data_IF_509748560518
#
_entry.id   IF_509748560518
#
_cell.length_a   1.000
_cell.length_b   1.000
_cell.length_c   1.000
_cell.angle_alpha   90.00
_cell.angle_beta   90.00
_cell.angle_gamma   90.00
#
_symmetry.space_group_name_H-M   'P 1'
#
loop_
_entity.id
_entity.type
_entity.pdbx_description
1 polymer ?
#
# COMPACT_ATOMS: atom_id res chain seq x y z
N UNK A 1 -52.48 -27.69 4.42
CA UNK A 1 -51.44 -28.86 4.58
C UNK A 1 -50.17 -27.51 3.86
N UNK A 2 -49.31 -27.17 4.60
CA UNK A 2 -47.95 -26.56 4.41
C UNK A 2 -47.23 -27.30 3.19
N UNK A 3 -47.26 -27.28 2.09
CA UNK A 3 -46.55 -28.18 1.42
C UNK A 3 -44.73 -28.30 1.70
N UNK A 4 -45.02 -30.03 1.45
CA UNK A 4 -43.42 -30.02 1.94
C UNK A 4 -42.29 -29.51 1.33
N UNK A 5 -42.13 -28.89 0.14
CA UNK A 5 -41.64 -27.81 -0.57
C UNK A 5 -41.03 -26.54 -0.12
N UNK A 6 -42.05 -26.08 0.90
CA UNK A 6 -42.04 -24.36 1.84
C UNK A 6 -41.30 -24.84 2.83
N UNK A 7 -40.97 -25.84 3.09
CA UNK A 7 -40.01 -26.83 4.43
C UNK A 7 -38.92 -27.10 4.07
N UNK A 8 -39.01 -27.44 2.91
CA UNK A 8 -37.20 -27.06 2.09
C UNK A 8 -37.01 -25.98 1.42
N UNK A 9 -37.64 -25.50 1.19
CA UNK A 9 -37.21 -24.26 0.86
C UNK A 9 -36.93 -23.17 2.06
N UNK A 10 -37.59 -23.40 3.25
CA UNK A 10 -37.28 -22.78 4.50
C UNK A 10 -35.98 -23.20 5.28
N UNK A 11 -35.51 -24.28 5.04
CA UNK A 11 -34.42 -24.89 5.64
C UNK A 11 -33.05 -24.62 4.61
N UNK A 12 -33.50 -24.36 3.18
CA UNK A 12 -32.35 -24.15 2.46
C UNK A 12 -31.79 -22.46 2.66
N UNK A 13 -32.86 -21.51 2.85
CA UNK A 13 -32.28 -20.35 3.43
C UNK A 13 -31.71 -20.30 4.90
N UNK A 14 -32.55 -20.80 5.55
CA UNK A 14 -31.72 -20.74 6.82
C UNK A 14 -30.34 -21.49 6.65
N UNK A 15 -29.56 -23.04 5.72
CA UNK A 15 -28.44 -23.15 5.42
C UNK A 15 -27.58 -22.16 4.79
N UNK A 16 -28.71 -21.35 3.94
CA UNK A 16 -27.67 -19.86 3.61
C UNK A 16 -27.39 -19.21 4.30
N UNK A 17 -28.17 -18.62 5.16
CA UNK A 17 -27.72 -17.47 5.96
C UNK A 17 -26.65 -18.12 6.93
N UNK A 18 -26.42 -19.24 7.12
CA UNK A 18 -25.84 -19.97 8.22
C UNK A 18 -24.52 -19.59 7.87
N UNK A 19 -24.63 -20.46 6.71
CA UNK A 19 -23.37 -20.61 5.65
C UNK A 19 -22.19 -19.40 5.23
N UNK A 20 -23.09 -18.25 5.26
CA UNK A 20 -22.89 -16.58 4.99
C UNK A 20 -22.12 -16.31 6.21
N UNK A 21 -23.15 -16.64 6.94
CA UNK A 21 -22.71 -16.11 8.29
C UNK A 21 -21.15 -16.84 8.93
N UNK A 22 -21.18 -18.37 8.67
CA UNK A 22 -19.67 -18.53 9.17
C UNK A 22 -18.66 -18.33 8.00
N UNK A 23 -18.91 -18.12 6.65
CA UNK A 23 -18.07 -17.80 5.67
C UNK A 23 -17.28 -16.07 6.21
N UNK A 24 -18.07 -15.44 6.96
CA UNK A 24 -17.85 -13.49 6.95
C UNK A 24 -16.82 -13.86 8.11
N UNK A 25 -17.32 -14.80 9.35
CA UNK A 25 -16.77 -14.80 10.73
C UNK A 25 -15.98 -15.63 10.66
N UNK A 26 -15.18 -16.12 9.50
CA UNK A 26 -14.14 -17.83 9.16
C UNK A 26 -13.14 -16.63 8.95
N UNK A 27 -13.53 -16.14 7.50
CA UNK A 27 -12.87 -14.50 7.07
C UNK A 27 -12.15 -13.44 7.80
N UNK A 28 -13.14 -13.15 8.48
CA UNK A 28 -12.53 -12.03 9.63
C UNK A 28 -11.64 -12.57 10.83
N UNK A 29 -12.13 -13.92 11.06
CA UNK A 29 -10.83 -14.78 12.13
C UNK A 29 -9.43 -14.43 11.48
N UNK A 30 -9.43 -15.62 10.40
CA UNK A 30 -7.95 -15.19 9.33
C UNK A 30 -7.64 -14.06 9.58
N UNK A 31 -8.28 -12.78 9.01
CA UNK A 31 -7.77 -11.85 8.54
C UNK A 31 -7.02 -10.72 10.20
N UNK A 32 -7.93 -11.21 11.32
CA UNK A 32 -7.62 -10.64 12.56
C UNK A 32 -6.38 -11.29 13.16
N UNK A 33 -5.65 -12.32 12.46
CA UNK A 33 -4.46 -12.78 12.76
C UNK A 33 -2.93 -12.49 11.80
N UNK A 34 -3.31 -11.96 10.64
CA UNK A 34 -2.44 -10.83 9.72
C UNK A 34 -2.29 -9.11 10.86
N UNK A 35 -0.97 -9.19 10.90
CA UNK A 35 -0.87 -7.66 11.07
C UNK A 35 -1.39 -6.78 9.51
N UNK A 36 -2.05 -5.84 10.00
CA UNK A 36 -2.62 -4.99 9.00
C UNK A 36 -1.26 -3.83 8.56
N UNK A 37 -0.22 -3.34 9.34
CA UNK A 37 0.45 -2.64 9.59
C UNK A 37 1.73 -2.34 8.06
N UNK A 38 1.70 -3.60 7.68
CA UNK A 38 2.56 -3.53 6.44
C UNK A 38 1.71 -3.38 5.40
N UNK A 39 0.50 -4.22 4.99
CA UNK A 39 -0.25 -3.57 3.79
C UNK A 39 -0.94 -2.35 4.04
N UNK A 40 -1.48 -1.47 5.03
CA UNK A 40 -1.47 -0.27 5.11
C UNK A 40 -0.31 0.57 4.66
N UNK A 41 1.14 0.51 5.27
CA UNK A 41 2.04 1.23 4.97
C UNK A 41 2.10 1.29 3.78
N UNK A 42 2.25 0.05 2.92
CA UNK A 42 2.43 0.23 1.38
C UNK A 42 1.03 0.42 0.92
N UNK A 43 -0.21 0.81 1.45
CA UNK A 43 -0.96 1.72 0.42
C UNK A 43 -1.09 3.20 0.68
N UNK A 44 -0.52 3.98 1.96
CA UNK A 44 -0.22 4.84 1.88
C UNK A 44 0.65 5.47 1.31
N UNK A 45 1.81 4.54 0.94
CA UNK A 45 3.11 5.20 -0.01
C UNK A 45 2.56 5.13 -1.58
N UNK A 46 1.76 4.17 -1.66
CA UNK A 46 1.25 4.33 -3.12
C UNK A 46 0.38 5.42 -3.17
N UNK A 47 -0.62 5.84 -2.51
CA UNK A 47 -1.53 6.80 -2.64
C UNK A 47 -0.61 7.92 -2.48
N UNK A 48 0.41 8.64 -1.65
CA UNK A 48 1.49 9.89 -2.26
C UNK A 48 2.18 9.40 -3.44
N UNK A 49 2.66 8.74 -4.22
CA UNK A 49 3.54 8.55 -5.08
C UNK A 49 2.03 8.49 -6.00
N UNK A 50 0.99 7.87 -6.13
CA UNK A 50 -0.09 8.44 -7.43
C UNK A 50 -0.43 9.76 -7.02
N UNK A 51 -0.44 10.59 -6.26
CA UNK A 51 -0.57 11.70 -5.86
C UNK A 51 0.38 12.60 -6.67
N UNK A 52 1.67 12.37 -6.40
CA UNK A 52 2.39 12.87 -7.21
C UNK A 52 2.47 12.79 -8.77
N UNK A 53 2.35 11.71 -9.11
CA UNK A 53 1.95 10.99 -10.72
C UNK A 53 0.71 12.00 -11.32
N UNK A 54 -0.43 12.08 -10.84
CA UNK A 54 -1.27 13.06 -10.68
C UNK A 54 -0.99 14.45 -11.07
N UNK A 55 -0.43 15.17 -9.83
CA UNK A 55 -0.06 16.40 -10.33
C UNK A 55 0.71 16.40 -11.17
N UNK A 56 1.52 15.73 -11.64
CA UNK A 56 2.82 15.41 -13.01
C UNK A 56 1.67 15.78 -14.02
N UNK A 57 0.55 14.68 -14.26
CA UNK A 57 -0.66 14.87 -15.44
C UNK A 57 -1.59 15.91 -15.58
N UNK A 58 -1.68 16.42 -13.95
CA UNK A 58 -2.17 17.54 -14.23
C UNK A 58 -1.71 19.20 -14.53
N UNK A 59 -0.44 18.94 -14.94
CA UNK A 59 0.99 20.64 -15.20
C UNK A 59 0.28 20.99 -13.34
N UNK A 60 0.09 20.60 -12.18
CA UNK A 60 0.69 21.23 -10.64
C UNK A 60 1.95 20.47 -10.91
N UNK A 61 3.35 21.49 -10.96
CA UNK A 61 4.41 20.75 -10.79
C UNK A 61 4.95 21.72 -9.42
N UNK A 62 4.00 22.49 -8.95
CA UNK A 62 5.01 23.73 -8.31
C UNK A 62 5.78 22.82 -6.56
N UNK A 63 6.57 23.27 -5.96
CA UNK A 63 6.99 22.82 -4.65
C UNK A 63 6.14 22.53 -3.71
N UNK A 64 5.06 23.17 -3.38
CA UNK A 64 3.75 23.44 -2.93
C UNK A 64 2.78 22.30 -3.12
N UNK A 65 2.76 21.94 -4.41
CA UNK A 65 2.12 20.44 -4.77
C UNK A 65 2.54 19.29 -4.57
N UNK A 66 3.94 19.37 -4.52
CA UNK A 66 4.80 18.04 -4.47
C UNK A 66 5.56 17.91 -3.33
N UNK A 67 6.06 19.01 -2.46
CA UNK A 67 6.59 18.51 -1.18
C UNK A 67 5.65 18.13 0.00
N UNK A 68 4.34 18.32 0.49
CA UNK A 68 3.79 17.42 1.36
C UNK A 68 4.26 15.96 1.12
N UNK A 69 3.44 15.26 -0.08
CA UNK A 69 3.47 13.99 -0.85
C UNK A 69 5.08 13.06 -0.55
N UNK A 70 6.06 14.15 -0.86
CA UNK A 70 7.45 13.68 -0.62
C UNK A 70 7.74 13.75 0.66
N UNK A 71 7.30 14.57 1.50
CA UNK A 71 7.83 14.20 2.79
C UNK A 71 6.90 13.45 3.57
N UNK A 72 5.65 12.87 3.06
CA UNK A 72 4.89 11.83 3.73
C UNK A 72 5.51 10.60 3.47
N UNK A 73 5.89 10.33 2.14
CA UNK A 73 6.67 9.22 1.65
C UNK A 73 7.70 8.97 1.90
N UNK A 74 8.98 10.33 2.55
CA UNK A 74 9.86 10.08 3.42
C UNK A 74 10.21 9.56 5.22
N UNK A 75 8.61 10.18 5.47
CA UNK A 75 8.13 10.05 6.93
C UNK A 75 7.90 8.78 6.92
N UNK A 76 6.87 7.45 5.93
CA UNK A 76 6.44 6.63 5.79
C UNK A 76 8.10 5.66 5.18
N UNK A 77 8.62 6.06 4.87
CA UNK A 77 9.87 5.11 4.50
C UNK A 77 10.43 4.53 5.61
N UNK A 78 10.88 5.28 6.86
CA UNK A 78 11.38 4.56 7.99
C UNK A 78 10.85 3.62 8.83
N UNK A 79 9.27 3.11 8.38
CA UNK A 79 8.65 2.59 9.28
C UNK A 79 8.73 0.96 8.43
N UNK A 80 9.04 1.37 7.42
CA UNK A 80 8.84 0.08 6.54
C UNK A 80 10.18 -1.39 7.19
N UNK A 81 11.42 -0.95 8.00
CA UNK A 81 11.91 -2.03 8.45
C UNK A 81 10.98 -2.32 9.93
N UNK A 82 10.26 -1.85 10.44
CA UNK A 82 9.05 -1.76 11.58
C UNK A 82 8.45 -2.53 11.20
N UNK A 83 7.73 -2.52 10.14
CA UNK A 83 6.51 -3.11 9.36
C UNK A 83 6.78 -4.66 9.15
N UNK A 84 7.66 -5.02 9.18
CA UNK A 84 8.39 -6.28 8.02
C UNK A 84 9.53 -6.88 9.02
N UNK A 85 9.38 -7.22 10.19
CA UNK A 85 10.03 -8.19 11.19
C UNK A 85 10.54 -8.84 10.85
N UNK A 86 10.42 -10.04 9.69
CA UNK A 86 11.09 -10.97 9.59
C UNK A 86 12.05 -10.97 8.06
N UNK A 87 12.04 -9.69 8.01
CA UNK A 87 13.00 -8.77 6.90
C UNK A 87 14.04 -8.40 7.55
N UNK A 88 14.52 -7.94 8.89
CA UNK A 88 14.87 -6.76 9.33
C UNK A 88 15.94 -7.43 9.31
N UNK A 89 16.75 -8.85 9.00
CA UNK A 89 17.95 -8.73 9.33
C UNK A 89 18.53 -9.12 8.01
N UNK A 90 17.88 -9.56 6.65
CA UNK A 90 17.74 -9.67 5.42
C UNK A 90 18.62 -8.12 5.01
N UNK A 91 19.83 -7.77 5.11
CA UNK A 91 20.87 -6.74 4.62
C UNK A 91 20.46 -6.16 3.23
N UNK A 92 19.94 -7.30 2.13
CA UNK A 92 19.36 -6.78 0.78
C UNK A 92 18.26 -5.91 0.76
N UNK A 93 17.22 -6.22 2.39
CA UNK A 93 16.29 -5.68 2.13
C UNK A 93 16.22 -4.71 3.23
N UNK A 94 17.47 -4.01 3.83
CA UNK A 94 17.80 -2.76 4.56
C UNK A 94 18.20 -1.88 3.52
N UNK A 95 18.89 -2.34 2.95
CA UNK A 95 19.90 -1.35 1.60
C UNK A 95 18.49 -1.09 0.68
N UNK A 96 17.86 -1.58 0.37
CA UNK A 96 16.61 -1.23 -0.24
C UNK A 96 15.52 -0.10 0.03
N UNK A 97 15.34 -0.33 1.17
CA UNK A 97 14.70 0.75 2.20
C UNK A 97 15.68 1.95 2.67
N UNK A 98 17.21 1.82 2.15
CA UNK A 98 17.78 3.07 2.25
C UNK A 98 17.87 3.21 0.86
N UNK A 99 18.24 3.06 -0.15
CA UNK A 99 18.17 3.47 -1.27
C UNK A 99 16.37 4.17 -1.53
N UNK A 100 15.44 3.66 -1.29
CA UNK A 100 14.39 4.29 -1.25
C UNK A 100 14.66 5.66 -0.41
N UNK A 101 14.88 5.79 0.85
CA UNK A 101 14.58 7.10 1.98
C UNK A 101 15.94 7.97 1.14
N UNK A 102 17.13 7.75 0.67
CA UNK A 102 18.41 8.27 -0.33
C UNK A 102 17.32 8.86 -1.18
N UNK A 103 17.06 8.49 -2.13
CA UNK A 103 16.04 8.84 -3.22
C UNK A 103 14.98 9.95 -2.74
N UNK A 104 14.26 9.95 -1.77
CA UNK A 104 13.48 10.66 -0.99
C UNK A 104 14.33 11.92 -0.64
N UNK A 105 15.28 11.89 0.22
CA UNK A 105 15.92 12.99 0.48
C UNK A 105 16.41 14.02 -0.33
N UNK A 106 17.00 13.11 -1.53
CA UNK A 106 17.57 13.82 -2.60
C UNK A 106 16.43 14.81 -3.23
N UNK A 107 14.63 14.11 -3.64
CA UNK A 107 13.90 15.23 -3.99
C UNK A 107 13.39 15.86 -3.15
N UNK A 108 13.41 16.04 -2.06
CA UNK A 108 12.84 16.81 -0.82
C UNK A 108 14.38 17.90 -0.39
N UNK A 109 15.20 17.39 -0.66
CA UNK A 109 16.60 18.93 -0.36
C UNK A 109 16.40 19.62 -1.92
N UNK A 110 15.88 19.18 -3.01
CA UNK A 110 15.83 19.72 -4.06
C UNK A 110 14.42 19.76 -4.94
N UNK A 111 13.96 20.22 -4.59
CA UNK A 111 12.53 19.73 -4.65
C UNK A 111 12.21 20.46 -6.25
N UNK A 112 11.23 19.72 -6.51
CA UNK A 112 11.22 19.93 -8.47
C UNK A 112 10.22 20.98 -8.63
N UNK A 113 10.62 22.02 -9.49
CA UNK A 113 10.28 23.37 -9.65
C UNK A 113 9.49 23.59 -11.36
N UNK A 114 9.58 22.55 -11.82
CA UNK A 114 8.60 22.41 -13.04
C UNK A 114 8.31 20.65 -13.11
N UNK A 115 7.68 20.20 -14.44
CA UNK A 115 7.03 19.11 -14.80
C UNK A 115 8.02 18.08 -15.00
N UNK A 116 8.95 18.99 -15.65
CA UNK A 116 10.57 17.51 -16.25
C UNK A 116 10.66 17.00 -14.93
N UNK A 117 10.82 17.94 -14.03
CA UNK A 117 11.73 17.51 -12.65
C UNK A 117 11.17 16.91 -11.78
N UNK A 118 9.56 17.02 -11.55
CA UNK A 118 8.56 16.20 -11.17
C UNK A 118 8.41 14.57 -11.71
N UNK A 119 8.64 15.07 -12.93
CA UNK A 119 8.67 13.27 -13.99
C UNK A 119 9.68 12.26 -13.49
N UNK A 120 11.18 12.96 -13.60
CA UNK A 120 11.90 12.71 -12.43
C UNK A 120 11.91 11.61 -11.67
N UNK A 121 11.46 12.76 -10.78
CA UNK A 121 11.43 12.08 -8.99
C UNK A 121 10.55 11.20 -8.65
N UNK A 122 9.62 11.35 -9.68
CA UNK A 122 8.22 10.43 -9.69
C UNK A 122 9.04 9.39 -10.30
N UNK A 123 9.49 8.80 -11.51
CA UNK A 123 10.38 7.53 -11.75
C UNK A 123 11.20 7.45 -11.05
N UNK A 124 12.03 7.94 -10.49
CA UNK A 124 13.17 7.68 -9.49
C UNK A 124 12.86 7.31 -8.32
N UNK A 125 11.88 7.38 -7.69
CA UNK A 125 11.15 6.88 -6.38
C UNK A 125 10.43 5.50 -7.32
N UNK A 126 9.73 5.55 -7.98
CA UNK A 126 9.32 4.13 -8.65
C UNK A 126 10.24 3.40 -9.33
N UNK A 127 11.39 3.66 -9.35
CA UNK A 127 12.19 2.68 -9.67
C UNK A 127 12.61 1.89 -8.37
N UNK A 128 12.64 2.52 -7.27
CA UNK A 128 13.15 1.85 -5.79
C UNK A 128 12.46 1.23 -5.49
N UNK A 129 11.54 1.77 -5.40
CA UNK A 129 10.00 0.64 -5.03
C UNK A 129 9.68 -0.38 -5.96
N UNK A 130 9.81 -0.57 -7.02
CA UNK A 130 10.07 -1.48 -8.06
C UNK A 130 11.19 -2.32 -7.48
N UNK A 131 12.28 -1.93 -7.22
CA UNK A 131 13.67 -2.72 -7.05
C UNK A 131 13.49 -3.43 -5.68
N UNK A 132 12.56 -2.99 -4.92
CA UNK A 132 12.76 -3.40 -3.49
C UNK A 132 11.56 -4.42 -3.65
N UNK A 133 10.23 -4.35 -4.37
CA UNK A 133 9.15 -5.38 -4.64
C UNK A 133 9.47 -6.31 -5.31
N UNK A 134 10.70 -6.22 -6.48
CA UNK A 134 10.91 -7.69 -7.16
C UNK A 134 11.75 -9.04 -6.30
N UNK A 135 12.59 -8.02 -5.09
CA UNK A 135 12.91 -9.28 -4.78
C UNK A 135 11.78 -9.73 -2.85
N UNK A 136 11.17 -9.21 -2.64
CA UNK A 136 10.40 -8.96 -1.44
C UNK A 136 8.88 -9.13 -1.34
N UNK A 137 8.45 -9.01 -2.89
CA UNK A 137 7.08 -9.37 -3.08
C UNK A 137 6.59 -10.54 -3.98
N UNK A 138 6.33 -11.35 -2.79
CA UNK A 138 5.26 -12.82 -3.53
C UNK A 138 4.09 -12.20 -3.98
#
# INVERSE_FOLDING_TARGET
MAGTGARYFFLFLVGLVVGVIATVMGMRALNARKDPFPDALMHVQQHHLAALKQNHESNRCNPTDSLPHLAALRMTADDIEGAFPDLKDDARFGKAAGQLRATLDAARANPPMNCQGLGTAVEDIGKSCKACHQDFRN
#
